data_IF_322834199133
#
_entry.id   IF_322834199133
#
_cell.length_a   1.000
_cell.length_b   1.000
_cell.length_c   1.000
_cell.angle_alpha   90.00
_cell.angle_beta   90.00
_cell.angle_gamma   90.00
#
_symmetry.space_group_name_H-M   'P 1'
#
loop_
_entity.id
_entity.type
_entity.pdbx_description
1 polymer ?
#
# COMPACT_ATOMS: atom_id res chain seq x y z
N UNK A 1 16.22 48.78 7.70
CA UNK A 1 14.61 48.26 7.69
C UNK A 1 15.50 46.99 6.12
N UNK A 2 15.43 47.14 5.41
CA UNK A 2 16.50 46.08 4.25
C UNK A 2 16.62 45.11 4.49
N UNK A 3 17.95 45.10 5.69
CA UNK A 3 18.38 43.76 6.21
C UNK A 3 17.22 42.18 6.46
N UNK A 4 16.62 43.10 7.21
CA UNK A 4 15.47 42.09 7.32
C UNK A 4 14.61 41.67 6.33
N UNK A 5 14.32 42.34 5.18
CA UNK A 5 13.56 42.05 4.16
C UNK A 5 14.03 40.85 3.18
N UNK A 6 15.59 41.23 2.78
CA UNK A 6 16.37 40.37 2.31
C UNK A 6 16.41 38.79 3.45
N UNK A 7 16.36 38.96 4.73
CA UNK A 7 16.71 37.51 5.48
C UNK A 7 15.09 37.05 5.22
N UNK A 8 13.84 37.79 5.13
CA UNK A 8 13.10 37.28 5.08
C UNK A 8 12.31 36.36 3.96
N UNK A 9 13.28 37.24 2.72
CA UNK A 9 12.93 36.76 1.68
C UNK A 9 13.91 35.57 0.80
N UNK A 10 15.14 35.33 1.70
CA UNK A 10 15.77 34.30 1.45
C UNK A 10 15.42 32.90 2.23
N UNK A 11 14.37 32.60 3.30
CA UNK A 11 14.12 32.25 3.81
C UNK A 11 13.25 31.71 3.24
N UNK A 12 11.97 32.06 2.65
CA UNK A 12 10.85 32.04 1.91
C UNK A 12 11.42 30.94 0.36
N UNK A 13 12.37 31.60 0.02
CA UNK A 13 13.16 30.90 -1.38
C UNK A 13 13.62 29.54 -0.78
N UNK A 14 13.95 29.49 0.19
CA UNK A 14 14.35 28.50 0.87
C UNK A 14 13.29 27.39 1.13
N UNK A 15 12.16 27.40 1.72
CA UNK A 15 11.04 26.68 2.11
C UNK A 15 10.52 26.65 0.59
N UNK A 16 10.90 26.96 -0.34
CA UNK A 16 10.28 26.73 -1.53
C UNK A 16 11.23 25.40 -2.37
N UNK A 17 12.15 25.72 -1.77
CA UNK A 17 13.09 24.76 -2.69
C UNK A 17 13.02 22.88 -1.59
N UNK A 18 12.59 23.40 -0.29
CA UNK A 18 12.63 22.10 0.29
C UNK A 18 10.77 21.23 -0.24
N UNK A 19 10.27 22.17 -0.84
CA UNK A 19 8.91 21.46 -1.41
C UNK A 19 9.42 20.52 -3.13
N UNK A 20 10.69 21.14 -3.22
CA UNK A 20 10.87 20.67 -4.75
C UNK A 20 11.97 19.31 -4.73
N UNK A 21 12.09 18.46 -3.23
CA UNK A 21 12.84 17.23 -3.49
C UNK A 21 12.28 16.39 -3.24
N UNK A 22 10.91 16.25 -3.10
CA UNK A 22 9.68 15.53 -3.19
C UNK A 22 9.35 14.90 -4.69
N UNK A 23 8.82 15.96 -5.23
CA UNK A 23 8.78 15.97 -7.05
C UNK A 23 9.90 15.29 -7.43
N UNK A 24 11.65 15.64 -7.66
CA UNK A 24 12.62 14.74 -8.50
C UNK A 24 12.83 13.33 -7.64
N UNK A 25 11.96 13.33 -6.76
CA UNK A 25 12.76 11.87 -6.00
C UNK A 25 10.94 10.89 -6.11
N UNK A 26 9.79 11.55 -6.28
CA UNK A 26 8.42 10.99 -6.92
C UNK A 26 8.56 10.55 -8.82
N UNK A 27 9.18 11.68 -9.47
CA UNK A 27 9.10 11.78 -10.42
C UNK A 27 10.08 10.99 -11.76
N UNK A 28 11.31 10.90 -11.28
CA UNK A 28 12.17 10.23 -12.40
C UNK A 28 12.99 8.92 -11.50
N UNK A 29 13.66 9.01 -10.69
CA UNK A 29 14.88 8.31 -10.32
C UNK A 29 13.95 7.33 -9.56
N UNK A 30 12.93 7.28 -8.01
CA UNK A 30 12.82 5.91 -7.73
C UNK A 30 11.73 5.30 -8.48
N UNK A 31 10.99 5.82 -9.32
CA UNK A 31 10.25 5.57 -10.18
C UNK A 31 10.69 4.80 -10.91
N UNK A 32 12.10 4.91 -11.47
CA UNK A 32 12.86 4.00 -12.56
C UNK A 32 13.29 2.96 -11.99
N UNK A 33 13.70 2.92 -10.74
CA UNK A 33 14.45 2.24 -9.93
C UNK A 33 13.51 0.98 -9.66
N UNK A 34 12.39 1.32 -9.33
CA UNK A 34 11.21 0.72 -8.91
C UNK A 34 10.91 -0.61 -10.05
N UNK A 35 10.60 -0.07 -11.34
CA UNK A 35 10.34 -0.77 -12.29
C UNK A 35 11.71 -1.73 -12.88
N UNK A 36 13.00 -1.61 -12.63
CA UNK A 36 14.37 -2.56 -12.92
C UNK A 36 14.17 -3.74 -11.89
N UNK A 37 13.21 -3.50 -10.70
CA UNK A 37 13.68 -4.73 -9.98
C UNK A 37 11.91 -5.59 -10.14
N UNK A 38 10.90 -5.01 -10.03
CA UNK A 38 9.70 -5.60 -10.15
C UNK A 38 9.66 -6.97 -11.24
N UNK A 39 8.96 -7.56 -10.80
CA UNK A 39 9.01 -8.94 -11.77
C UNK A 39 7.61 -8.68 -13.01
N UNK A 40 6.81 -8.16 -12.29
CA UNK A 40 5.67 -7.10 -12.97
C UNK A 40 6.00 -6.73 -14.48
N UNK A 41 5.20 -7.14 -15.32
CA UNK A 41 5.53 -5.82 -16.66
C UNK A 41 5.03 -4.60 -16.11
N UNK A 42 5.37 -3.47 -16.99
CA UNK A 42 5.17 -2.19 -16.92
C UNK A 42 3.38 -2.41 -17.54
N UNK A 43 3.11 -2.75 -18.30
CA UNK A 43 1.52 -3.10 -18.42
C UNK A 43 0.48 -3.66 -17.22
N UNK A 44 1.37 -4.38 -16.50
CA UNK A 44 0.72 -4.98 -15.60
C UNK A 44 0.31 -4.12 -14.27
N UNK A 45 1.94 -3.03 -13.88
CA UNK A 45 1.43 -1.86 -12.74
C UNK A 45 0.62 -1.18 -13.66
N UNK A 46 0.29 -0.92 -14.86
CA UNK A 46 -0.36 -0.03 -15.20
C UNK A 46 -1.94 -0.07 -15.59
N UNK A 47 -2.08 -1.80 -15.18
CA UNK A 47 -3.74 -2.35 -15.26
C UNK A 47 -3.68 -1.95 -13.71
N UNK A 48 -2.67 -3.06 -12.84
CA UNK A 48 -2.92 -2.70 -11.06
C UNK A 48 -3.58 -1.42 -10.40
N UNK A 49 -3.49 -0.01 -11.46
CA UNK A 49 -3.73 1.21 -11.08
C UNK A 49 -4.93 1.56 -11.72
N UNK A 50 -5.19 0.97 -12.99
CA UNK A 50 -6.30 0.79 -12.88
C UNK A 50 -7.02 0.46 -12.69
N UNK A 51 -6.98 -1.01 -12.34
CA UNK A 51 -8.21 -1.54 -11.06
C UNK A 51 -8.44 -0.98 -10.21
N UNK A 52 -7.07 -0.38 -9.34
CA UNK A 52 -7.39 0.29 -7.85
C UNK A 52 -8.75 1.45 -8.28
N UNK A 53 -8.46 2.11 -9.50
CA UNK A 53 -9.27 3.35 -9.78
C UNK A 53 -10.74 2.77 -10.14
N UNK A 54 -10.89 1.96 -10.89
CA UNK A 54 -12.13 1.60 -11.05
C UNK A 54 -12.80 1.08 -10.02
N UNK A 55 -12.12 0.24 -9.27
CA UNK A 55 -13.13 0.29 -8.16
C UNK A 55 -13.31 1.26 -7.15
N UNK A 56 -12.41 2.06 -6.91
CA UNK A 56 -12.73 3.40 -6.21
C UNK A 56 -13.59 4.29 -6.77
N UNK A 57 -13.79 4.40 -8.30
CA UNK A 57 -14.91 5.14 -9.17
C UNK A 57 -16.22 4.43 -8.46
N UNK A 58 -16.38 3.09 -8.57
CA UNK A 58 -17.31 1.99 -8.63
C UNK A 58 -18.35 2.34 -6.78
N UNK A 59 -17.23 2.34 -6.06
CA UNK A 59 -17.58 2.52 -4.42
C UNK A 59 -17.90 4.01 -4.46
N UNK A 60 -16.95 4.93 -4.60
CA UNK A 60 -17.31 6.22 -4.79
C UNK A 60 -19.04 6.17 -5.18
N UNK A 61 -19.54 6.30 -6.13
CA UNK A 61 -20.64 5.90 -6.46
C UNK A 61 -22.06 5.72 -5.53
N UNK A 62 -21.74 5.15 -4.62
CA UNK A 62 -22.40 4.57 -3.36
C UNK A 62 -22.02 5.43 -1.90
N UNK A 63 -23.08 6.32 -2.05
CA UNK A 63 -22.71 7.53 -0.46
C UNK A 63 -22.58 6.08 0.95
N UNK A 64 -23.03 5.18 0.43
CA UNK A 64 -22.99 4.64 2.24
C UNK A 64 -21.08 3.73 2.33
N UNK A 65 -20.37 3.75 1.04
CA UNK A 65 -19.12 3.68 1.38
C UNK A 65 -18.44 4.86 1.66
N UNK A 66 -18.60 5.96 1.25
CA UNK A 66 -18.21 7.43 1.90
C UNK A 66 -18.79 7.72 3.53
N UNK A 67 -19.93 7.03 3.78
CA UNK A 67 -20.13 7.36 5.61
C UNK A 67 -20.30 6.53 6.23
N UNK A 68 -20.44 5.08 5.62
CA UNK A 68 -20.66 3.90 6.72
C UNK A 68 -19.29 2.80 6.31
N UNK A 69 -17.96 3.24 5.99
CA UNK A 69 -16.58 2.49 5.35
C UNK A 69 -15.72 3.61 5.40
N UNK A 70 -13.96 2.91 6.00
CA UNK A 70 -12.98 3.18 5.39
C UNK A 70 -12.33 2.21 5.14
N UNK A 71 -12.70 1.48 3.76
CA UNK A 71 -12.12 0.50 2.80
C UNK A 71 -10.62 0.88 2.24
N UNK A 72 -9.63 0.06 1.90
CA UNK A 72 -8.45 0.27 1.13
C UNK A 72 -8.70 -0.41 0.26
N UNK A 73 -8.08 -0.02 -1.21
CA UNK A 73 -8.33 -1.27 -2.60
C UNK A 73 -6.82 -0.77 -2.65
N UNK A 74 -6.06 -2.38 -2.87
CA UNK A 74 -4.59 -2.35 -3.10
C UNK A 74 -4.87 -3.51 -4.28
N UNK A 75 -4.38 -3.38 -5.66
CA UNK A 75 -3.84 -4.27 -6.81
C UNK A 75 -2.62 -4.58 -6.59
N UNK A 76 -2.13 -5.71 -7.00
CA UNK A 76 -1.22 -6.35 -7.14
C UNK A 76 -0.96 -7.81 -8.15
N UNK A 77 -0.36 -7.39 -9.17
CA UNK A 77 -0.75 -8.86 -10.85
C UNK A 77 -1.83 -8.87 -10.29
N UNK A 78 -2.99 -8.33 -10.59
CA UNK A 78 -4.23 -8.09 -10.92
C UNK A 78 -4.82 -8.99 -9.72
N UNK A 79 -3.98 -9.33 -8.49
CA UNK A 79 -4.99 -9.32 -7.68
C UNK A 79 -5.47 -8.44 -6.45
N UNK A 80 -6.80 -8.18 -6.24
CA UNK A 80 -7.50 -6.86 -5.55
C UNK A 80 -7.33 -7.35 -3.72
N UNK A 81 -6.47 -6.79 -3.02
CA UNK A 81 -6.77 -7.00 -2.02
C UNK A 81 -7.68 -5.40 -0.63
N UNK A 82 -8.69 -6.00 -0.63
CA UNK A 82 -9.49 -4.88 -0.07
C UNK A 82 -9.13 -4.96 1.72
N UNK A 83 -8.76 -4.31 2.37
CA UNK A 83 -8.62 -3.66 4.01
C UNK A 83 -9.35 -2.66 4.26
N UNK A 84 -9.50 -2.68 5.47
CA UNK A 84 -10.43 -1.55 6.23
C UNK A 84 -11.38 -1.98 6.96
N UNK A 85 -12.76 -0.75 7.52
CA UNK A 85 -13.49 -1.65 8.13
C UNK A 85 -14.73 -0.98 6.83
N UNK A 86 -15.53 -1.69 7.55
CA UNK A 86 -17.11 -1.39 7.21
C UNK A 86 -18.46 -1.79 8.34
N UNK A 87 -19.16 -1.15 8.09
CA UNK A 87 -20.41 -1.06 9.45
C UNK A 87 -21.12 -2.06 9.15
N UNK A 88 -21.12 -2.62 7.95
CA UNK A 88 -22.28 -3.93 8.08
C UNK A 88 -21.24 -4.87 7.18
N UNK A 89 -21.93 -6.44 7.33
CA UNK A 89 -21.80 -7.52 6.41
C UNK A 89 -22.04 -7.11 4.93
N UNK A 90 -23.46 -6.86 4.93
CA UNK A 90 -23.83 -5.90 3.50
C UNK A 90 -22.58 -5.30 2.85
N UNK A 91 -21.80 -4.36 3.30
CA UNK A 91 -21.28 -3.40 2.61
C UNK A 91 -19.94 -4.06 2.50
N UNK A 92 -19.51 -4.64 3.30
CA UNK A 92 -17.92 -5.44 3.09
C UNK A 92 -18.45 -6.24 1.72
N UNK A 93 -19.70 -7.42 2.00
CA UNK A 93 -20.10 -8.05 0.88
C UNK A 93 -19.67 -7.49 -1.03
N UNK A 94 -20.64 -6.02 -0.32
CA UNK A 94 -20.90 -5.14 -1.69
C UNK A 94 -19.56 -4.86 -2.20
N UNK A 95 -18.87 -4.41 -1.66
CA UNK A 95 -17.12 -3.88 -1.73
C UNK A 95 -16.37 -5.39 -2.53
N UNK A 96 -16.68 -6.44 -2.22
CA UNK A 96 -16.06 -7.93 -2.73
C UNK A 96 -16.88 -7.54 -4.62
N UNK A 97 -18.29 -7.42 -4.29
CA UNK A 97 -18.54 -7.78 -5.75
C UNK A 97 -18.07 -6.80 -6.18
N UNK A 98 -18.48 -5.59 -5.93
CA UNK A 98 -17.61 -4.42 -7.39
C UNK A 98 -16.39 -5.04 -7.28
N UNK A 99 -15.64 -4.83 -6.32
CA UNK A 99 -14.44 -5.49 -7.24
C UNK A 99 -13.86 -6.39 -7.76
N UNK A 100 -14.70 -7.54 -7.97
CA UNK A 100 -14.69 -8.82 -8.64
C UNK A 100 -15.24 -8.58 -9.86
N UNK A 101 -16.42 -7.28 -10.25
CA UNK A 101 -16.84 -7.34 -11.35
C UNK A 101 -15.72 -6.54 -12.04
N UNK A 102 -14.65 -5.73 -12.07
CA UNK A 102 -14.09 -4.70 -12.27
C UNK A 102 -13.43 -6.51 -13.43
N UNK A 103 -12.98 -5.45 -14.64
CA UNK A 103 -12.62 -6.25 -15.58
C UNK A 103 -10.72 -6.35 -15.43
N UNK A 104 -10.59 -7.53 -15.83
CA UNK A 104 -9.14 -8.38 -15.07
C UNK A 104 -8.54 -8.65 -14.03
N UNK A 105 -9.42 -8.38 -13.04
CA UNK A 105 -9.72 -8.81 -11.47
C UNK A 105 -9.36 -10.47 -11.79
N UNK A 106 -8.41 -11.29 -10.92
CA UNK A 106 -7.77 -12.70 -11.14
C UNK A 106 -8.70 -12.95 -9.83
N UNK A 107 -8.64 -12.43 -8.70
CA UNK A 107 -9.22 -12.67 -7.69
C UNK A 107 -9.48 -11.55 -6.70
N UNK A 108 -10.02 -11.59 -5.49
CA UNK A 108 -10.34 -10.76 -4.55
C UNK A 108 -9.93 -11.11 -3.26
N UNK A 109 -9.32 -10.62 -2.66
CA UNK A 109 -8.84 -10.96 -1.09
C UNK A 109 -9.68 -9.90 0.18
N UNK A 110 -10.06 -10.33 0.27
CA UNK A 110 -11.57 -9.57 1.61
C UNK A 110 -11.53 -9.61 2.92
N UNK A 111 -10.35 -8.72 2.99
CA UNK A 111 -9.73 -8.35 4.85
C UNK A 111 -10.81 -7.20 5.38
N UNK A 112 -11.87 -6.64 4.63
CA UNK A 112 -12.06 -5.70 5.74
C UNK A 112 -12.98 -5.71 6.69
N UNK A 113 -13.12 -5.48 7.95
CA UNK A 113 -13.27 -5.86 9.41
C UNK A 113 -14.42 -4.91 9.95
N UNK A 114 -15.70 -6.03 10.36
CA UNK A 114 -16.82 -4.91 10.85
C UNK A 114 -16.36 -4.28 11.88
N UNK A 115 -16.95 -3.06 11.87
CA UNK A 115 -16.57 -2.36 12.93
C UNK A 115 -16.40 -0.90 12.71
N UNK A 116 -16.28 -0.19 13.76
CA UNK A 116 -15.88 1.46 13.47
C UNK A 116 -14.47 1.47 12.49
N UNK A 117 -14.62 2.89 11.92
CA UNK A 117 -13.16 2.96 11.35
C UNK A 117 -11.77 2.94 12.25
N UNK A 118 -11.00 2.90 11.89
CA UNK A 118 -9.69 2.95 12.49
C UNK A 118 -9.10 4.26 12.96
N UNK A 119 -8.62 4.32 14.10
CA UNK A 119 -8.25 6.26 14.96
C UNK A 119 -7.12 6.68 14.40
N UNK A 120 -6.74 7.70 14.45
CA UNK A 120 -5.36 8.75 13.51
C UNK A 120 -4.54 7.96 14.40
N UNK A 121 -4.49 7.33 15.61
CA UNK A 121 -3.66 6.60 17.06
C UNK A 121 -3.25 5.31 16.04
N UNK A 122 -4.55 4.69 15.60
CA UNK A 122 -4.34 3.23 15.23
C UNK A 122 -3.40 3.63 13.70
N UNK A 123 -4.20 4.17 13.02
CA UNK A 123 -3.48 4.86 11.52
C UNK A 123 -1.78 5.14 11.79
N UNK A 124 -1.33 5.11 12.68
CA UNK A 124 0.03 6.07 12.77
C UNK A 124 0.32 4.81 13.07
N UNK A 125 0.21 3.97 14.27
CA UNK A 125 0.76 2.63 14.19
C UNK A 125 0.99 1.70 13.38
N UNK A 126 0.26 1.46 12.22
CA UNK A 126 0.28 0.60 11.18
C UNK A 126 1.35 1.38 10.55
N UNK A 127 1.14 2.87 10.11
CA UNK A 127 2.21 3.36 9.66
C UNK A 127 3.52 3.01 9.98
N UNK A 128 3.87 3.30 11.30
CA UNK A 128 5.46 2.87 11.95
C UNK A 128 5.33 1.61 11.91
N UNK A 129 4.12 0.68 12.13
CA UNK A 129 4.89 -0.86 11.68
C UNK A 129 5.03 -1.43 10.33
N UNK A 130 4.23 -0.65 9.03
CA UNK A 130 4.75 -0.48 7.84
C UNK A 130 5.96 -0.40 8.01
N UNK A 131 6.54 0.88 7.95
CA UNK A 131 7.94 0.86 8.22
C UNK A 131 8.94 0.24 8.61
N UNK A 132 8.66 0.04 9.97
CA UNK A 132 9.91 -1.04 10.76
C UNK A 132 9.62 -2.80 9.69
N UNK A 133 8.46 -3.20 9.02
CA UNK A 133 8.43 -4.26 8.30
C UNK A 133 9.39 -4.04 7.10
N UNK A 134 9.09 -2.71 6.16
CA UNK A 134 10.30 -2.63 4.86
C UNK A 134 11.38 -2.82 5.76
N UNK A 135 11.84 -2.11 6.64
CA UNK A 135 13.29 -1.86 7.25
C UNK A 135 13.96 -3.47 7.30
N UNK A 136 13.10 -4.29 8.02
CA UNK A 136 13.56 -5.59 8.28
C UNK A 136 13.11 -6.56 6.88
N UNK A 137 12.62 -6.08 6.32
CA UNK A 137 12.56 -7.10 4.40
C UNK A 137 13.93 -6.32 4.19
N UNK A 138 14.62 -5.02 4.22
CA UNK A 138 15.93 -4.64 3.55
C UNK A 138 17.10 -5.67 4.26
N UNK A 139 16.72 -6.28 5.15
CA UNK A 139 17.99 -6.90 5.97
C UNK A 139 17.87 -8.59 5.73
N UNK A 140 16.76 -8.72 4.65
CA UNK A 140 16.78 -10.40 4.25
C UNK A 140 17.55 -10.52 3.13
N UNK A 141 18.81 -11.73 3.51
CA UNK A 141 19.54 -12.00 2.62
C UNK A 141 19.75 -13.36 1.97
N UNK A 142 18.61 -13.26 0.90
CA UNK A 142 18.84 -14.14 -0.27
C UNK A 142 18.91 -13.69 -1.80
N UNK A 143 19.67 -14.30 -1.63
CA UNK A 143 20.47 -14.23 -3.52
C UNK A 143 19.78 -13.44 -4.39
N UNK A 144 19.69 -12.60 -5.21
CA UNK A 144 18.68 -12.31 -6.04
C UNK A 144 17.55 -11.56 -5.48
N UNK A 145 17.05 -11.70 -4.60
CA UNK A 145 15.51 -10.84 -3.81
C UNK A 145 16.00 -9.92 -3.83
N UNK A 146 15.17 -9.37 -3.95
CA UNK A 146 14.38 -7.75 -3.71
C UNK A 146 13.92 -7.59 -2.85
N UNK A 147 13.91 -6.64 -1.65
CA UNK A 147 12.59 -6.71 -0.63
C UNK A 147 11.94 -5.42 -0.98
N UNK A 148 11.71 -5.14 -2.58
CA UNK A 148 11.11 -4.19 -3.45
C UNK A 148 10.16 -4.45 -4.12
N UNK A 149 10.10 -6.34 -4.29
CA UNK A 149 9.82 -7.18 -4.71
C UNK A 149 8.48 -6.98 -3.79
N UNK A 150 8.53 -6.67 -2.93
CA UNK A 150 6.86 -7.12 -1.56
C UNK A 150 6.95 -5.82 -1.07
N UNK A 151 5.11 -5.87 -1.92
CA UNK A 151 3.95 -4.84 -1.47
C UNK A 151 3.78 -4.88 0.20
N UNK A 152 3.86 -4.12 0.71
CA UNK A 152 3.60 -4.11 2.53
C UNK A 152 2.60 -3.41 2.56
N UNK A 153 0.81 -4.31 3.24
CA UNK A 153 0.34 -3.01 3.58
C UNK A 153 -0.12 -3.57 5.37
N UNK A 154 -0.75 -2.64 5.68
CA UNK A 154 -0.58 -2.72 7.39
C UNK A 154 -2.42 -2.23 7.92
N UNK A 155 -3.07 -3.37 8.36
CA UNK A 155 -4.34 -2.40 8.97
C UNK A 155 -4.31 -3.03 10.10
N UNK A 156 -4.43 -2.67 11.36
CA UNK A 156 -4.52 -2.78 12.73
C UNK A 156 -3.75 -3.80 13.41
N UNK A 157 -2.66 -3.97 12.91
CA UNK A 157 -1.53 -4.68 13.41
C UNK A 157 -1.84 -6.18 12.67
N UNK A 158 -2.56 -6.39 11.62
CA UNK A 158 -2.29 -7.21 10.45
C UNK A 158 -1.78 -6.54 9.13
N UNK A 159 -0.31 -7.47 9.17
CA UNK A 159 0.31 -7.36 8.28
C UNK A 159 0.25 -8.07 7.04
N UNK A 160 -0.64 -7.46 5.46
CA UNK A 160 -0.45 -8.02 4.38
C UNK A 160 0.78 -7.90 3.58
N UNK A 161 0.87 -9.17 2.70
CA UNK A 161 2.03 -9.24 2.02
C UNK A 161 1.98 -9.32 0.97
N UNK A 162 2.11 -8.66 -0.23
CA UNK A 162 1.59 -8.60 -1.66
C UNK A 162 3.03 -8.86 -2.46
N UNK A 163 3.23 -9.35 -3.37
CA UNK A 163 4.30 -9.70 -4.54
C UNK A 163 4.17 -11.02 -5.25
N UNK A 164 5.01 -10.56 -6.60
CA UNK A 164 5.13 -12.13 -7.83
C UNK A 164 6.65 -12.71 -7.03
N UNK A 165 6.71 -12.98 -6.26
CA UNK A 165 7.62 -14.14 -5.57
C UNK A 165 7.68 -15.32 -5.14
N UNK A 166 8.82 -16.60 -5.19
CA UNK A 166 9.20 -17.84 -5.14
C UNK A 166 9.13 -18.04 -3.80
N UNK A 167 8.41 -19.50 -3.43
CA UNK A 167 8.02 -20.06 -2.41
C UNK A 167 8.95 -19.96 -1.25
N UNK A 168 10.81 -19.75 -1.40
CA UNK A 168 11.16 -19.43 -0.89
C UNK A 168 11.66 -18.34 0.16
N UNK A 169 11.16 -17.31 -0.64
CA UNK A 169 11.43 -16.17 -0.53
C UNK A 169 10.06 -15.52 0.23
N UNK A 170 8.85 -15.94 -0.02
CA UNK A 170 7.80 -15.79 1.02
C UNK A 170 7.80 -16.53 1.93
N UNK A 171 8.68 -17.56 2.16
CA UNK A 171 8.61 -17.96 3.67
C UNK A 171 9.52 -17.36 4.51
N UNK A 172 10.87 -16.83 4.08
CA UNK A 172 11.25 -15.71 4.34
C UNK A 172 11.42 -14.93 5.15
N UNK A 173 10.02 -13.85 3.77
CA UNK A 173 9.98 -12.62 4.16
C UNK A 173 8.94 -12.61 5.43
N UNK A 174 7.92 -14.14 5.10
CA UNK A 174 6.67 -14.07 6.29
C UNK A 174 7.21 -14.20 7.70
N UNK A 175 8.53 -14.91 7.70
CA UNK A 175 9.06 -15.46 8.77
C UNK A 175 10.21 -14.90 9.60
N UNK A 176 10.44 -13.48 8.70
CA UNK A 176 10.86 -12.12 9.50
C UNK A 176 9.83 -11.28 9.66
N UNK A 177 8.40 -11.03 8.84
CA UNK A 177 7.76 -10.16 9.37
C UNK A 177 6.85 -10.75 10.70
N UNK A 178 6.75 -11.80 11.29
CA UNK A 178 5.99 -12.67 12.38
C UNK A 178 6.73 -12.78 13.27
N UNK A 179 7.85 -12.11 13.75
CA UNK A 179 8.55 -11.51 14.65
C UNK A 179 8.65 -10.33 14.95
N UNK A 180 8.23 -9.31 14.25
CA UNK A 180 7.97 -7.81 14.23
C UNK A 180 7.01 -7.72 15.64
N UNK A 181 7.34 -6.52 16.70
CA UNK A 181 6.71 -6.10 17.60
C UNK A 181 5.32 -5.49 17.41
N UNK A 182 3.98 -5.49 17.42
CA UNK A 182 2.98 -5.01 17.27
C UNK A 182 2.45 -5.83 15.85
N UNK A 183 3.08 -6.86 14.99
CA UNK A 183 2.15 -7.04 14.40
C UNK A 183 1.04 -8.39 15.13
N UNK A 184 0.42 -8.49 14.69
CA UNK A 184 -0.87 -9.52 15.20
C UNK A 184 -1.17 -10.92 14.49
N UNK A 185 -1.02 -10.36 13.11
CA UNK A 185 -1.17 -11.71 11.95
C UNK A 185 -0.43 -11.10 11.11
N UNK A 186 -0.10 -12.38 10.10
CA UNK A 186 0.56 -11.33 8.72
C UNK A 186 -0.34 -12.83 7.49
N UNK A 187 -0.97 -12.39 6.63
CA UNK A 187 -1.27 -12.50 5.85
C UNK A 187 -0.97 -12.44 4.61
N UNK A 188 -0.80 -13.58 3.80
CA UNK A 188 0.57 -13.82 2.36
C UNK A 188 -0.62 -13.57 1.30
N UNK A 189 -0.46 -12.69 0.52
CA UNK A 189 -1.41 -12.55 -0.50
C UNK A 189 -0.53 -12.34 -1.91
N UNK A 190 0.83 -13.74 -1.63
CA UNK A 190 1.51 -13.94 -2.94
C UNK A 190 1.09 -14.24 -3.73
N UNK A 191 1.73 -13.85 -5.66
CA UNK A 191 1.80 -14.94 -6.15
C UNK A 191 2.97 -15.22 -6.62
N UNK A 192 2.87 -16.84 -6.81
CA UNK A 192 4.07 -17.68 -7.06
C UNK A 192 4.72 -17.58 -8.36
N UNK A 193 5.85 -17.63 -8.78
CA UNK A 193 6.14 -18.22 -10.16
C UNK A 193 7.87 -19.06 -9.55
#
# INVERSE_FOLDING_TARGET
MYKNFVSLLSICIAVLILQGCAAAVVGGAAATAAVAHDRRTTGTIVEDQSIELKIYDLMSKDSRFKQQSSIHVTSYNLVVLLTGQAADQALRSKAEQMASSVDRVRRVVNEIEIGSTSTLVENSRDAALTTEVKVRLAKVQIPGFDPLRVKVVTERGAVFLLGLITKKEADAVTDVVRHISGVRRVVRVFEYI
#
